data_IF_170629903282
#
_entry.id   IF_170629903282
#
_cell.length_a   1.000
_cell.length_b   1.000
_cell.length_c   1.000
_cell.angle_alpha   90.00
_cell.angle_beta   90.00
_cell.angle_gamma   90.00
#
_symmetry.space_group_name_H-M   'P 1'
#
loop_
_entity.id
_entity.type
_entity.pdbx_description
1 polymer ?
#
# COMPACT_ATOMS: atom_id res chain seq x y z
N UNK A 1 19.66 -2.04 -20.18
CA UNK A 1 18.23 -2.51 -19.66
C UNK A 1 18.16 -1.97 -18.50
N UNK A 2 17.33 -1.18 -17.91
CA UNK A 2 17.02 -1.48 -16.64
C UNK A 2 15.94 -2.50 -16.54
N UNK A 3 16.62 -3.07 -15.24
CA UNK A 3 15.71 -4.21 -14.78
C UNK A 3 14.21 -3.86 -14.07
N UNK A 4 13.28 -4.64 -14.44
CA UNK A 4 12.05 -4.70 -13.84
C UNK A 4 11.68 -6.00 -13.19
N UNK A 5 11.69 -5.48 -12.19
CA UNK A 5 11.35 -6.82 -10.83
C UNK A 5 10.02 -6.61 -10.68
N UNK A 6 9.36 -7.43 -10.25
CA UNK A 6 8.06 -8.07 -9.55
C UNK A 6 7.75 -7.34 -8.04
N UNK A 7 6.71 -6.44 -7.70
CA UNK A 7 6.44 -6.09 -6.77
C UNK A 7 6.06 -7.37 -5.74
N UNK A 8 6.17 -7.66 -4.72
CA UNK A 8 5.37 -8.26 -3.72
C UNK A 8 4.29 -8.77 -3.79
N UNK A 9 3.36 -9.46 -3.99
CA UNK A 9 2.21 -9.53 -3.35
C UNK A 9 1.94 -9.37 -1.48
N UNK A 10 1.46 -8.56 -1.33
CA UNK A 10 1.47 -8.55 0.48
C UNK A 10 0.32 -9.62 1.25
N UNK A 11 -0.42 -10.65 0.44
CA UNK A 11 -1.05 -11.34 0.40
C UNK A 11 0.00 -12.82 0.82
N UNK A 12 1.17 -12.95 0.21
CA UNK A 12 2.11 -13.99 0.01
C UNK A 12 3.39 -13.18 0.50
N UNK A 13 3.47 -12.17 1.12
CA UNK A 13 5.13 -11.58 1.54
C UNK A 13 5.19 -12.29 2.86
N UNK A 14 6.57 -12.60 3.44
CA UNK A 14 6.99 -13.34 4.00
C UNK A 14 6.95 -12.29 5.40
N UNK A 15 6.25 -11.54 5.96
CA UNK A 15 6.55 -10.43 6.81
C UNK A 15 7.20 -10.50 7.97
N UNK A 16 8.42 -9.43 8.07
CA UNK A 16 9.41 -9.78 9.54
C UNK A 16 8.46 -9.81 10.77
N UNK A 17 8.75 -9.60 12.19
CA UNK A 17 7.94 -9.63 13.21
C UNK A 17 7.66 -7.75 13.04
N UNK A 18 8.69 -7.31 12.43
CA UNK A 18 8.75 -5.89 12.84
C UNK A 18 8.62 -5.45 11.38
N UNK A 19 7.88 -4.47 10.44
CA UNK A 19 8.39 -3.86 9.61
C UNK A 19 9.16 -2.64 9.59
N UNK A 20 10.09 -2.18 9.17
CA UNK A 20 11.03 -0.84 9.46
C UNK A 20 11.31 -0.48 8.19
N UNK A 21 10.86 0.75 7.98
CA UNK A 21 11.81 1.80 6.76
C UNK A 21 13.45 1.55 6.85
N UNK A 22 13.88 1.88 5.47
CA UNK A 22 15.35 1.63 5.70
C UNK A 22 16.38 2.25 6.38
N UNK A 23 15.80 3.18 7.05
CA UNK A 23 16.72 4.33 8.03
C UNK A 23 16.11 3.47 9.12
N UNK A 24 15.65 2.68 9.84
CA UNK A 24 15.15 2.03 11.44
C UNK A 24 14.05 2.26 11.93
N UNK A 25 12.79 3.13 11.30
CA UNK A 25 11.88 4.15 11.84
C UNK A 25 10.76 2.65 11.38
N UNK A 26 10.37 2.04 12.48
CA UNK A 26 9.07 1.41 12.84
C UNK A 26 7.75 1.71 12.02
N UNK A 27 7.06 0.90 11.36
CA UNK A 27 5.86 0.97 10.63
C UNK A 27 4.78 0.19 11.41
N UNK A 28 5.11 -1.08 11.48
CA UNK A 28 4.64 -2.55 11.95
C UNK A 28 4.96 -2.87 12.80
N UNK A 29 4.69 -3.22 14.34
CA UNK A 29 5.10 -3.92 15.39
C UNK A 29 4.54 -5.21 15.32
N UNK A 30 4.82 -6.25 16.34
CA UNK A 30 3.97 -7.45 16.18
C UNK A 30 2.44 -7.24 16.64
N UNK A 31 1.82 -6.08 17.29
CA UNK A 31 0.55 -5.87 17.90
C UNK A 31 0.22 -4.52 17.11
N UNK A 32 -1.40 -4.69 17.02
CA UNK A 32 -2.20 -3.03 15.91
C UNK A 32 -1.55 -2.21 16.90
N UNK A 33 -1.56 -2.58 18.55
CA UNK A 33 -0.88 -0.98 18.96
C UNK A 33 -0.03 -0.56 19.44
N UNK A 34 1.16 -1.81 18.61
CA UNK A 34 2.87 -1.41 18.44
C UNK A 34 2.92 -0.97 17.30
N UNK A 35 1.90 -0.53 16.41
CA UNK A 35 2.32 -0.43 14.54
C UNK A 35 2.08 1.07 14.46
N UNK A 36 2.94 2.45 14.62
CA UNK A 36 3.05 3.50 14.29
C UNK A 36 2.15 3.87 13.44
N UNK A 37 2.05 3.26 11.44
CA UNK A 37 1.05 3.68 11.08
C UNK A 37 -0.10 2.94 11.17
N UNK A 38 -0.37 2.24 12.07
CA UNK A 38 -2.17 2.03 12.65
C UNK A 38 -2.73 3.39 13.73
N UNK A 39 -1.68 3.37 14.67
CA UNK A 39 -1.82 4.40 15.73
C UNK A 39 -1.59 5.70 15.33
N UNK A 40 -0.44 6.17 14.85
CA UNK A 40 -0.82 7.49 13.79
C UNK A 40 -1.54 7.72 12.57
N UNK A 41 -2.37 6.73 11.93
CA UNK A 41 -3.06 6.82 10.82
C UNK A 41 -3.99 7.88 10.33
N UNK A 42 -4.28 8.90 11.82
CA UNK A 42 -5.23 10.31 11.03
C UNK A 42 -4.16 11.74 11.03
N UNK A 43 -2.63 11.45 11.63
CA UNK A 43 -1.63 12.72 11.93
C UNK A 43 -0.59 12.32 10.49
N UNK A 44 -0.26 11.02 10.21
CA UNK A 44 1.08 10.66 8.87
C UNK A 44 0.22 10.94 7.61
N UNK A 45 1.11 10.84 6.71
CA UNK A 45 0.95 12.02 5.74
C UNK A 45 1.46 10.91 4.60
N UNK A 46 0.87 10.29 3.59
CA UNK A 46 1.39 9.38 2.65
C UNK A 46 1.89 9.88 1.30
N UNK A 47 2.61 10.13 0.73
CA UNK A 47 3.07 10.62 -0.32
C UNK A 47 3.87 9.79 -1.92
N UNK A 48 3.58 10.19 -2.83
CA UNK A 48 4.31 9.04 -3.76
C UNK A 48 5.75 9.54 -3.75
N UNK A 49 5.79 8.33 -3.68
CA UNK A 49 8.00 8.26 -4.33
C UNK A 49 8.36 7.38 -5.33
N UNK A 50 7.60 7.64 -6.87
CA UNK A 50 7.81 6.73 -7.90
C UNK A 50 7.50 8.02 -8.94
N UNK A 51 7.88 7.24 -10.23
CA UNK A 51 7.16 7.77 -11.55
C UNK A 51 6.68 6.47 -12.13
N UNK A 52 5.44 7.06 -12.74
CA UNK A 52 4.48 5.88 -13.34
C UNK A 52 5.47 5.47 -14.70
N UNK A 53 6.20 5.02 -15.07
CA UNK A 53 6.65 4.82 -16.50
C UNK A 53 5.49 3.68 -17.53
N UNK A 54 5.06 2.81 -16.90
CA UNK A 54 3.35 2.90 -17.62
C UNK A 54 1.99 2.42 -16.27
N UNK A 55 1.11 2.97 -16.62
CA UNK A 55 -0.47 2.76 -16.10
C UNK A 55 -1.51 2.97 -16.94
N UNK A 56 -1.92 1.57 -17.09
CA UNK A 56 -2.84 1.21 -18.12
C UNK A 56 -3.70 0.42 -17.21
N UNK A 57 -4.92 0.75 -17.31
CA UNK A 57 -6.29 0.01 -17.40
C UNK A 57 -6.52 -0.61 -18.39
N UNK A 58 -7.15 -2.15 -18.64
CA UNK A 58 -7.92 -2.50 -19.64
C UNK A 58 -9.55 -3.20 -19.41
N UNK A 59 -10.06 -3.24 -20.43
CA UNK A 59 -11.41 -3.64 -20.36
C UNK A 59 -11.87 -4.73 -19.58
N UNK A 60 -11.11 -5.80 -19.52
CA UNK A 60 -11.68 -6.78 -18.49
C UNK A 60 -10.70 -6.16 -16.96
N UNK A 61 -10.92 -4.83 -16.41
CA UNK A 61 -10.81 -4.18 -15.35
C UNK A 61 -9.15 -4.73 -15.14
N UNK A 62 -8.18 -5.59 -15.32
CA UNK A 62 -6.66 -5.62 -15.21
C UNK A 62 -5.93 -4.30 -15.45
N UNK A 63 -4.72 -4.08 -14.93
CA UNK A 63 -3.71 -2.72 -14.61
C UNK A 63 -2.62 -3.57 -15.11
N UNK A 64 -2.13 -3.05 -16.15
CA UNK A 64 -0.44 -2.88 -16.41
C UNK A 64 0.26 -1.77 -15.82
N UNK A 65 0.71 -1.36 -14.47
CA UNK A 65 1.38 -0.94 -14.06
C UNK A 65 2.74 -1.40 -13.74
N UNK A 66 3.42 -0.18 -14.01
CA UNK A 66 4.89 -0.27 -13.52
C UNK A 66 5.85 1.21 -13.44
N UNK A 67 6.15 0.93 -11.79
CA UNK A 67 6.32 2.53 -11.35
C UNK A 67 8.06 2.16 -10.78
N UNK A 68 8.62 3.57 -11.38
CA UNK A 68 10.36 3.17 -10.86
C UNK A 68 10.12 4.19 -9.70
N UNK A 69 10.63 3.55 -8.29
CA UNK A 69 11.26 4.16 -7.51
C UNK A 69 11.91 5.60 -7.67
N UNK A 70 11.69 6.86 -6.33
CA UNK A 70 12.16 7.87 -6.87
C UNK A 70 13.45 7.67 -5.84
N UNK A 71 13.48 6.74 -4.84
CA UNK A 71 14.24 6.93 -3.77
C UNK A 71 15.22 5.24 -3.71
N UNK A 72 15.18 4.38 -4.43
CA UNK A 72 15.42 3.19 -4.81
C UNK A 72 16.63 3.39 -6.10
N UNK A 73 15.80 3.93 -7.24
CA UNK A 73 15.84 3.91 -8.44
C UNK A 73 15.60 2.53 -9.29
N UNK A 74 14.40 1.80 -8.43
CA UNK A 74 14.10 -0.02 -9.00
C UNK A 74 12.92 0.34 -9.78
N UNK A 75 13.11 -0.29 -11.16
CA UNK A 75 11.42 -0.40 -11.26
C UNK A 75 10.85 -1.54 -11.18
N UNK A 76 9.67 -1.57 -10.55
CA UNK A 76 8.66 -2.30 -9.83
C UNK A 76 7.45 -2.59 -11.05
N UNK A 77 6.83 -3.75 -11.53
CA UNK A 77 5.66 -4.49 -12.09
C UNK A 77 5.01 -4.59 -10.59
N UNK A 78 4.25 -3.83 -10.43
CA UNK A 78 2.61 -4.08 -9.28
C UNK A 78 2.23 -5.81 -9.58
N UNK A 79 1.84 -5.68 -8.63
CA UNK A 79 0.74 -6.75 -8.24
C UNK A 79 -0.62 -6.48 -9.06
N UNK A 80 -1.80 -7.55 -10.14
CA UNK A 80 -2.72 -7.25 -10.08
C UNK A 80 -3.82 -7.35 -9.15
N UNK A 81 -3.31 -7.34 -7.61
CA UNK A 81 -4.13 -7.23 -6.44
C UNK A 81 -5.13 -5.07 -6.68
N UNK A 82 -6.39 -5.76 -6.60
CA UNK A 82 -7.10 -4.50 -6.60
C UNK A 82 -6.89 -3.07 -5.30
N UNK A 83 -6.23 -4.24 -4.18
CA UNK A 83 -6.21 -3.42 -3.29
C UNK A 83 -4.46 -2.33 -3.05
N UNK A 84 -3.83 -2.88 -3.67
CA UNK A 84 -2.67 -2.28 -3.76
C UNK A 84 -2.05 -1.55 -4.85
N UNK A 85 -3.36 -1.74 -5.67
CA UNK A 85 -3.50 -0.90 -7.05
C UNK A 85 -4.36 0.20 -6.57
N UNK A 86 -5.55 0.12 -5.57
CA UNK A 86 -6.57 1.36 -5.39
C UNK A 86 -5.86 1.82 -4.56
N UNK A 87 -4.67 1.81 -3.60
CA UNK A 87 -3.68 2.37 -2.62
C UNK A 87 -2.65 3.29 -3.94
N UNK A 88 -2.21 2.69 -4.63
CA UNK A 88 -1.20 3.31 -5.53
C UNK A 88 -1.73 4.32 -6.21
N UNK A 89 -3.01 4.05 -6.79
CA UNK A 89 -4.24 5.48 -7.24
C UNK A 89 -4.16 6.30 -6.62
N UNK A 90 -4.96 5.95 -5.22
CA UNK A 90 -5.25 6.50 -4.21
C UNK A 90 -4.00 8.29 -3.94
N UNK A 91 -3.19 7.22 -3.70
CA UNK A 91 -2.33 8.06 -3.02
C UNK A 91 -1.45 9.03 -4.06
N UNK A 92 -1.54 8.41 -5.45
CA UNK A 92 -0.70 9.45 -6.46
C UNK A 92 -1.60 10.78 -6.79
N UNK A 93 -3.44 10.58 -6.86
CA UNK A 93 -3.95 11.47 -7.30
C UNK A 93 -3.92 12.40 -5.55
N UNK A 94 -3.79 11.77 -4.73
CA UNK A 94 -4.24 12.83 -3.21
C UNK A 94 -2.64 13.20 -2.45
N UNK A 95 -2.08 13.66 -3.08
CA UNK A 95 -0.61 13.09 -2.39
C UNK A 95 -0.81 14.20 -0.64
N UNK A 96 -0.22 13.43 0.08
CA UNK A 96 -0.64 13.78 1.56
C UNK A 96 -2.07 13.30 2.18
N UNK A 97 -2.49 12.47 1.74
CA UNK A 97 -3.64 11.41 2.04
C UNK A 97 -3.35 11.01 3.16
N UNK A 98 -4.02 10.76 4.32
CA UNK A 98 -4.10 9.58 5.86
C UNK A 98 -3.79 8.35 5.08
N UNK A 99 -3.42 7.06 6.09
CA UNK A 99 -3.49 5.95 6.27
C UNK A 99 -5.12 5.74 6.39
N UNK A 100 -5.85 6.22 7.42
CA UNK A 100 -7.12 6.51 7.38
C UNK A 100 -7.86 6.14 6.52
N UNK A 101 -8.08 7.46 5.66
CA UNK A 101 -8.47 7.63 4.27
C UNK A 101 -8.37 6.67 3.11
N UNK A 102 -7.09 6.17 3.41
CA UNK A 102 -6.79 5.28 2.19
C UNK A 102 -7.71 3.81 2.56
N UNK A 103 -7.38 3.46 3.83
CA UNK A 103 -7.91 2.59 4.40
C UNK A 103 -9.30 2.68 4.29
N UNK A 104 -10.53 3.74 4.53
CA UNK A 104 -11.05 4.09 3.95
C UNK A 104 -11.83 3.31 2.52
N UNK A 105 -11.28 4.12 1.51
CA UNK A 105 -11.36 4.22 0.27
C UNK A 105 -11.21 2.64 -0.18
N UNK A 106 -10.20 2.06 0.44
CA UNK A 106 -9.81 0.39 -0.24
C UNK A 106 -11.06 -0.13 0.57
N UNK A 107 -11.84 -0.34 1.78
CA UNK A 107 -12.61 -0.82 2.36
C UNK A 107 -13.79 -0.64 1.54
N UNK A 108 -14.20 0.47 1.19
CA UNK A 108 -15.51 1.12 0.05
C UNK A 108 -15.29 0.41 -1.45
N UNK A 109 -14.20 0.28 -1.71
CA UNK A 109 -13.86 -0.60 -2.90
C UNK A 109 -14.28 -2.48 -2.61
N UNK A 110 -14.10 -2.81 -1.56
CA UNK A 110 -14.36 -4.14 -1.11
C UNK A 110 -16.33 -4.38 -1.19
N UNK A 111 -16.41 -3.55 -0.06
CA UNK A 111 -17.97 -3.49 -0.39
C UNK A 111 -18.56 -3.20 -1.35
N UNK A 112 -17.94 -2.43 -2.44
CA UNK A 112 -19.01 -2.84 -3.72
C UNK A 112 -18.59 -4.00 -4.61
N UNK A 113 -17.69 -4.16 -4.04
CA UNK A 113 -17.07 -5.70 -4.74
C UNK A 113 -17.76 -7.53 -4.33
N UNK A 114 -18.75 -6.84 -3.42
CA UNK A 114 -19.80 -7.50 -2.63
C UNK A 114 -18.75 -8.47 -1.60
N UNK A 115 -18.16 -7.56 -0.78
CA UNK A 115 -17.42 -8.28 0.54
C UNK A 115 -18.42 -7.48 1.51
N UNK A 116 -18.63 -8.68 2.07
CA UNK A 116 -19.85 -8.43 3.77
C UNK A 116 -19.19 -7.94 4.90
N UNK A 117 -18.82 -6.34 4.96
CA UNK A 117 -17.74 -5.86 6.56
C UNK A 117 -18.59 -5.38 7.33
N UNK A 118 -20.27 -6.19 7.13
CA UNK A 118 -20.64 -6.05 8.45
C UNK A 118 -20.11 -6.86 9.38
N UNK A 119 -19.05 -7.96 9.24
CA UNK A 119 -18.50 -8.63 10.12
C UNK A 119 -17.23 -8.02 10.55
N UNK A 120 -17.11 -7.69 12.13
CA UNK A 120 -16.17 -7.43 12.48
C UNK A 120 -14.93 -7.94 12.77
N UNK A 121 -14.56 -9.51 12.27
CA UNK A 121 -13.44 -9.80 12.03
C UNK A 121 -12.65 -9.88 11.03
N UNK A 122 -13.63 -9.89 9.97
CA UNK A 122 -13.45 -9.63 8.35
C UNK A 122 -12.93 -8.25 7.92
N UNK A 123 -13.76 -7.12 8.50
CA UNK A 123 -13.83 -6.05 8.29
C UNK A 123 -11.53 -6.12 8.76
N UNK A 124 -11.80 -6.11 10.10
CA UNK A 124 -10.24 -6.27 10.60
C UNK A 124 -9.04 -6.53 9.84
N UNK A 125 -9.70 -8.17 9.36
CA UNK A 125 -8.49 -7.98 7.92
C UNK A 125 -8.64 -7.68 7.09
N UNK A 126 -9.19 -7.01 6.47
CA UNK A 126 -9.12 -6.39 5.36
C UNK A 126 -8.44 -5.28 5.78
N UNK A 127 -8.28 -4.63 6.68
CA UNK A 127 -7.57 -3.08 7.53
C UNK A 127 -6.73 -3.37 7.79
N UNK A 128 -6.36 -4.94 8.02
CA UNK A 128 -4.82 -5.06 8.63
C UNK A 128 -4.14 -4.91 7.19
N UNK A 129 -4.94 -6.38 5.86
CA UNK A 129 -4.25 -6.33 4.86
C UNK A 129 -3.78 -4.55 3.72
N UNK A 130 -4.72 -3.84 4.31
CA UNK A 130 -4.49 -2.37 3.88
C UNK A 130 -3.40 -1.78 3.98
N UNK A 131 -3.26 -1.64 5.40
CA UNK A 131 -1.98 -1.41 6.16
C UNK A 131 -0.67 -2.21 5.72
N UNK A 132 -0.48 -3.48 5.56
CA UNK A 132 0.54 -4.08 5.09
C UNK A 132 0.93 -3.59 3.89
N UNK A 133 -0.23 -3.51 2.63
CA UNK A 133 0.37 -2.96 1.11
C UNK A 133 0.57 -1.38 1.44
N UNK A 134 0.12 -0.79 2.14
CA UNK A 134 0.99 0.62 2.40
C UNK A 134 2.16 0.46 3.35
N UNK A 135 2.46 -0.44 4.38
CA UNK A 135 4.09 -0.63 4.72
C UNK A 135 5.09 -0.93 3.38
N UNK A 136 4.55 -1.78 2.70
CA UNK A 136 5.18 -2.84 1.67
C UNK A 136 5.73 -1.57 0.69
N UNK A 137 4.71 -1.13 0.36
CA UNK A 137 5.05 0.50 -0.33
C UNK A 137 5.97 1.15 0.00
N UNK A 138 5.59 1.01 1.54
CA UNK A 138 6.91 2.21 2.12
C UNK A 138 8.60 1.79 2.03
N UNK A 139 8.35 0.67 2.18
CA UNK A 139 9.99 -0.33 2.59
C UNK A 139 10.29 -0.40 1.08
N UNK A 140 9.52 -0.66 -0.02
CA UNK A 140 10.57 -0.70 -1.41
C UNK A 140 10.30 0.60 -1.65
N UNK A 141 10.41 1.72 -1.12
CA UNK A 141 10.46 3.22 -1.62
C UNK A 141 9.64 3.62 -2.84
N UNK A 142 8.47 3.00 -3.17
CA UNK A 142 7.39 3.54 -4.05
C UNK A 142 6.94 4.54 -2.95
N UNK A 143 6.40 4.61 -1.63
CA UNK A 143 5.61 5.92 -0.91
C UNK A 143 6.55 6.17 0.01
N UNK A 144 6.63 7.47 0.74
CA UNK A 144 7.26 8.30 1.87
C UNK A 144 6.31 8.51 2.94
N UNK A 145 6.61 8.82 4.24
CA UNK A 145 5.41 8.32 5.29
C UNK A 145 6.44 9.96 5.86
N UNK A 146 5.54 10.81 6.09
CA UNK A 146 5.64 12.28 6.58
C UNK A 146 4.93 12.43 7.85
N UNK A 147 5.05 12.58 9.12
CA UNK A 147 5.05 12.91 10.35
C UNK A 147 4.04 14.13 10.37
#
# INVERSE_FOLDING_TARGET
MEQIVDFPDPADYNYPEEVRLPDGTLLMGRTPGESPLIMNRKIWRLYPSFKAIRYKQYDDGTYDIILQSTQNGITYRMPQDPITVSIVDTILHNPGIKPEEVMGTALALQQQAGVDLSNEDRMFAWAFYVYDAISLLAVYGLIRIEM
#
